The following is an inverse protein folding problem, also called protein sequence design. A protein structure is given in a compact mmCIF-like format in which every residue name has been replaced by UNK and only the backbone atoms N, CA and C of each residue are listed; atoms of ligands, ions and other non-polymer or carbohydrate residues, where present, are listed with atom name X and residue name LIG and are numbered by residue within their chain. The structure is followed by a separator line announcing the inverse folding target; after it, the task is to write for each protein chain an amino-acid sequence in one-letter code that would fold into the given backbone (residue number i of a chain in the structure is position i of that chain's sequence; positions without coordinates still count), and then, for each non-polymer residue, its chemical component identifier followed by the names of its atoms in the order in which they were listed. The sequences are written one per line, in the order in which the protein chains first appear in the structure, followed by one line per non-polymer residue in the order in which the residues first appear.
data_IF_095479392867
#
_entry.id   IF_095479392867
#
_cell.length_a   1.000
_cell.length_b   1.000
_cell.length_c   1.000
_cell.angle_alpha   90.00
_cell.angle_beta   90.00
_cell.angle_gamma   90.00
#
_symmetry.space_group_name_H-M   'P 1'
#
loop_
_entity.id
_entity.type
_entity.pdbx_description
1 polymer ?
#
# COMPACT_ATOMS: atom_id res chain seq x y z
N UNK A 1 -4.78 -30.82 35.20
CA UNK A 1 -5.85 -30.63 33.98
C UNK A 1 -4.52 -30.04 32.48
N UNK A 2 -3.74 -30.85 31.76
CA UNK A 2 -2.73 -30.88 30.62
C UNK A 2 -3.85 -30.35 29.49
N UNK A 3 -3.30 -28.74 29.53
CA UNK A 3 -3.83 -28.17 28.14
C UNK A 3 -3.56 -26.48 28.50
N UNK A 4 -2.74 -26.26 29.56
CA UNK A 4 -3.48 -24.81 29.88
C UNK A 4 -1.88 -23.98 28.60
N UNK A 5 -0.81 -24.92 28.55
CA UNK A 5 0.18 -24.58 28.57
C UNK A 5 0.26 -24.59 26.63
N UNK A 6 -0.14 -25.63 25.71
CA UNK A 6 -0.49 -25.33 24.45
C UNK A 6 -1.21 -24.25 24.30
N UNK A 7 -2.21 -23.99 24.66
CA UNK A 7 -2.95 -22.67 24.40
C UNK A 7 -2.22 -20.84 24.43
N UNK A 8 -1.42 -21.64 25.50
CA UNK A 8 -0.55 -20.42 25.89
C UNK A 8 0.35 -20.02 24.98
N UNK A 9 1.29 -21.24 24.69
CA UNK A 9 2.21 -21.45 23.61
C UNK A 9 1.61 -21.17 22.39
N UNK A 10 0.08 -21.24 21.64
CA UNK A 10 0.47 -20.86 20.45
C UNK A 10 -0.13 -19.16 20.25
N UNK A 11 -0.73 -18.65 21.32
CA UNK A 11 -1.05 -17.28 21.61
C UNK A 11 0.28 -16.72 21.74
N UNK A 12 1.28 -17.28 22.42
CA UNK A 12 2.89 -16.34 22.47
C UNK A 12 3.51 -16.45 20.74
N UNK A 13 3.15 -17.36 20.23
CA UNK A 13 4.04 -17.44 19.07
C UNK A 13 3.08 -16.42 17.74
N UNK A 14 1.94 -16.04 17.92
CA UNK A 14 0.87 -15.47 17.31
C UNK A 14 1.17 -14.30 17.75
N UNK A 15 1.88 -13.72 18.75
CA UNK A 15 1.91 -12.31 19.00
C UNK A 15 3.32 -12.17 18.87
N UNK A 16 4.20 -12.95 19.21
CA UNK A 16 5.59 -13.45 18.34
C UNK A 16 5.93 -12.79 17.11
N UNK A 17 4.78 -13.15 16.04
CA UNK A 17 4.82 -13.24 14.72
C UNK A 17 3.98 -12.03 14.30
N UNK A 18 3.10 -11.54 15.13
CA UNK A 18 2.63 -10.39 15.24
C UNK A 18 3.10 -8.92 15.23
N UNK A 19 4.19 -9.15 16.06
CA UNK A 19 5.38 -8.12 16.51
C UNK A 19 6.05 -7.76 15.31
N UNK A 20 6.36 -9.03 14.61
CA UNK A 20 7.92 -9.03 14.32
C UNK A 20 7.20 -8.21 12.02
N UNK A 21 5.50 -8.45 12.05
CA UNK A 21 5.00 -8.44 10.97
C UNK A 21 4.39 -6.89 10.87
N UNK A 22 4.03 -6.41 12.02
CA UNK A 22 4.05 -4.83 12.62
C UNK A 22 4.82 -4.33 11.79
N UNK A 23 6.02 -3.63 11.87
CA UNK A 23 6.99 -2.79 11.33
C UNK A 23 6.74 -2.96 9.40
N UNK A 24 6.61 -4.00 9.60
CA UNK A 24 5.90 -4.33 7.74
C UNK A 24 4.70 -3.17 7.47
N UNK A 25 3.99 -3.96 8.23
CA UNK A 25 2.39 -3.09 7.91
C UNK A 25 2.73 -1.76 7.94
N UNK A 26 3.63 -1.24 9.59
CA UNK A 26 3.43 0.69 9.24
C UNK A 26 4.21 0.93 7.78
N UNK A 27 4.93 0.08 7.42
CA UNK A 27 6.16 0.31 5.81
C UNK A 27 4.77 0.53 5.13
N UNK A 28 3.76 -0.11 4.89
CA UNK A 28 2.77 -0.66 4.03
C UNK A 28 1.56 0.28 3.93
N UNK A 29 1.46 1.23 4.77
CA UNK A 29 0.55 2.00 5.00
C UNK A 29 0.93 3.39 4.48
N UNK A 30 2.10 3.83 4.74
CA UNK A 30 2.96 4.98 4.55
C UNK A 30 2.74 4.88 3.04
N UNK A 31 3.21 3.94 2.31
CA UNK A 31 3.05 3.85 0.90
C UNK A 31 1.46 3.96 0.43
N UNK A 32 0.27 3.18 0.86
CA UNK A 32 -0.98 3.93 0.92
C UNK A 32 -1.12 5.17 1.19
N UNK A 33 -1.16 5.82 1.76
CA UNK A 33 -1.07 7.40 2.22
C UNK A 33 -0.68 7.99 0.89
N UNK A 34 0.14 7.36 0.51
CA UNK A 34 0.90 8.56 -1.10
C UNK A 34 0.32 8.20 -2.10
N UNK A 35 -0.11 6.95 -2.36
CA UNK A 35 -1.43 6.34 -3.37
C UNK A 35 -2.07 7.34 -3.21
N UNK A 36 -2.95 7.61 -2.11
CA UNK A 36 -4.54 8.13 -1.55
C UNK A 36 -3.96 9.88 -1.85
N UNK A 37 -3.12 10.35 -1.33
CA UNK A 37 -2.33 11.66 -2.49
C UNK A 37 -2.66 11.76 -3.35
N UNK A 38 -2.37 10.97 -4.27
CA UNK A 38 -2.09 11.17 -6.05
C UNK A 38 -3.39 10.92 -6.77
N UNK A 39 -3.87 9.69 -5.91
CA UNK A 39 -5.58 9.39 -6.58
C UNK A 39 -6.45 10.88 -7.03
N UNK A 40 -6.89 12.19 -6.41
CA UNK A 40 -7.23 13.26 -7.20
C UNK A 40 -6.36 13.58 -8.22
N UNK A 41 -5.08 13.81 -8.57
CA UNK A 41 -4.68 13.91 -9.70
C UNK A 41 -4.78 12.99 -11.00
N UNK A 42 -4.70 11.82 -10.70
CA UNK A 42 -4.79 10.71 -11.47
C UNK A 42 -6.34 10.88 -11.72
N UNK A 43 -7.86 11.31 -11.32
CA UNK A 43 -8.82 11.35 -11.86
C UNK A 43 -8.96 12.73 -12.54
N UNK A 44 -8.10 13.98 -12.19
CA UNK A 44 -8.00 15.26 -13.18
C UNK A 44 -7.39 14.50 -14.48
N UNK A 45 -6.33 14.17 -14.25
CA UNK A 45 -5.56 13.10 -15.65
C UNK A 45 -6.67 12.44 -16.72
N UNK A 46 -7.26 11.65 -15.92
CA UNK A 46 -8.52 10.82 -16.58
C UNK A 46 -10.01 11.62 -17.32
N UNK A 47 -10.07 12.74 -16.17
CA UNK A 47 -10.78 13.38 -16.88
C UNK A 47 -10.70 14.22 -18.01
N UNK A 48 -9.48 15.01 -18.13
CA UNK A 48 -8.97 15.87 -19.12
C UNK A 48 -8.35 14.70 -20.62
N UNK A 49 -8.07 13.80 -20.56
CA UNK A 49 -7.77 12.63 -21.12
C UNK A 49 -8.58 11.75 -21.87
N UNK A 50 -9.86 11.69 -21.28
CA UNK A 50 -11.26 10.65 -21.63
C UNK A 50 -11.34 10.19 -23.12
N UNK A 51 -10.66 11.04 -23.54
CA UNK A 51 -10.92 10.66 -25.30
C UNK A 51 -9.45 10.09 -25.79
N UNK A 52 -8.36 10.34 -25.06
CA UNK A 52 -7.02 9.86 -25.72
C UNK A 52 -6.37 9.01 -24.51
N UNK A 53 -6.46 7.74 -24.74
CA UNK A 53 -5.79 6.73 -23.76
C UNK A 53 -4.37 6.52 -23.82
N UNK A 54 -3.97 6.85 -24.97
CA UNK A 54 -2.42 7.15 -25.40
C UNK A 54 -1.92 8.33 -24.41
N UNK A 55 -2.29 9.43 -24.49
CA UNK A 55 -1.88 10.73 -23.57
C UNK A 55 -2.10 10.55 -22.45
N UNK A 56 -3.22 9.73 -21.67
CA UNK A 56 -3.46 9.58 -20.52
C UNK A 56 -2.46 8.82 -19.68
N UNK A 57 -1.85 7.90 -20.58
CA UNK A 57 -0.89 6.88 -20.00
C UNK A 57 0.34 7.46 -19.83
N UNK A 58 1.18 8.22 -20.73
CA UNK A 58 1.70 9.02 -20.67
C UNK A 58 1.67 10.06 -19.77
N UNK A 59 0.63 10.97 -19.36
CA UNK A 59 0.27 11.93 -18.15
C UNK A 59 0.18 11.01 -16.41
N UNK A 60 -0.16 9.77 -17.08
CA UNK A 60 0.05 8.93 -15.35
C UNK A 60 1.07 8.56 -15.04
N UNK A 61 1.99 8.46 -15.62
CA UNK A 61 3.36 7.87 -16.36
C UNK A 61 4.42 9.27 -15.44
N UNK A 62 4.27 10.57 -16.14
CA UNK A 62 4.60 11.59 -15.70
C UNK A 62 4.58 12.01 -14.10
N UNK A 63 3.02 11.86 -13.67
CA UNK A 63 2.57 12.43 -12.37
C UNK A 63 3.46 11.37 -11.29
N UNK A 64 3.15 10.18 -11.64
CA UNK A 64 3.85 9.36 -11.23
C UNK A 64 5.51 9.63 -10.83
N UNK A 65 6.14 10.27 -11.73
CA UNK A 65 7.92 10.34 -11.68
C UNK A 65 7.74 11.89 -10.96
N UNK A 66 6.85 12.72 -10.74
CA UNK A 66 7.22 13.93 -10.10
C UNK A 66 6.91 13.78 -8.96
N UNK A 67 5.88 13.18 -8.36
CA UNK A 67 5.51 13.07 -7.31
C UNK A 67 5.98 11.73 -6.12
N UNK A 68 7.48 10.99 -7.14
CA UNK A 68 8.54 9.99 -6.48
C UNK A 68 7.40 8.94 -6.02
N UNK A 69 6.68 8.59 -6.09
CA UNK A 69 5.95 7.61 -5.97
C UNK A 69 5.95 6.13 -7.12
N UNK A 70 6.33 5.22 -6.38
CA UNK A 70 6.43 3.98 -6.86
C UNK A 70 5.29 2.81 -6.71
N UNK A 71 4.27 2.95 -8.05
CA UNK A 71 3.34 2.42 -7.83
C UNK A 71 2.93 0.46 -7.46
N UNK A 72 4.38 0.31 -7.94
CA UNK A 72 4.94 -1.27 -7.51
C UNK A 72 5.16 -1.24 -6.44
N UNK A 73 5.39 0.34 -5.50
CA UNK A 73 5.99 -0.19 -4.19
C UNK A 73 5.05 -0.09 -3.05
N UNK A 74 3.46 -0.44 -3.31
CA UNK A 74 2.28 -0.73 -2.42
C UNK A 74 1.42 -2.08 -2.83
N UNK A 75 2.08 -3.08 -3.79
CA UNK A 75 1.20 -4.62 -3.92
C UNK A 75 2.01 -4.90 -2.54
#
# INVERSE_FOLDING_TARGET
MPGHDLGLSIIALTVIIRFLFFPLSIKAQRSQRALNAINPHIQAIKEKHKHDQAAQGAAMMQLYKEHNINPIAGC
#
